data_IF_861569943293
#
_entry.id   IF_861569943293
#
_cell.length_a   1.000
_cell.length_b   1.000
_cell.length_c   1.000
_cell.angle_alpha   90.00
_cell.angle_beta   90.00
_cell.angle_gamma   90.00
#
_symmetry.space_group_name_H-M   'P 1'
#
loop_
_entity.id
_entity.type
_entity.pdbx_description
1 polymer ?
#
# COMPACT_ATOMS: atom_id res chain seq x y z
N UNK A 1 0.64 -5.70 0.68
CA UNK A 1 1.22 -6.61 0.27
C UNK A 1 2.78 -6.20 -0.26
N UNK A 2 3.47 -6.89 0.92
CA UNK A 2 5.50 -6.32 0.72
C UNK A 2 5.86 -7.26 1.50
N UNK A 3 7.11 -7.04 1.13
CA UNK A 3 8.42 -8.02 2.39
C UNK A 3 8.41 -7.26 3.85
N UNK A 4 8.25 -8.34 4.52
CA UNK A 4 8.52 -8.15 5.86
C UNK A 4 9.53 -7.56 6.23
N UNK A 5 10.01 -5.81 6.26
CA UNK A 5 11.13 -5.15 6.38
C UNK A 5 10.55 -3.65 7.62
N UNK A 6 11.12 -3.21 8.42
CA UNK A 6 11.11 -2.24 8.67
C UNK A 6 11.41 -1.09 8.10
N UNK A 7 11.72 -0.77 7.26
CA UNK A 7 11.07 0.67 6.12
C UNK A 7 9.91 0.34 5.86
N UNK A 8 9.02 -0.59 5.91
CA UNK A 8 7.07 -0.71 5.61
C UNK A 8 6.28 -0.21 6.38
N UNK A 9 6.91 0.02 7.79
CA UNK A 9 6.01 1.03 8.42
C UNK A 9 4.57 0.07 8.61
N UNK A 10 4.63 -1.62 8.77
CA UNK A 10 4.08 -2.51 8.64
C UNK A 10 3.02 -2.01 10.22
N UNK A 11 3.67 -2.29 11.13
CA UNK A 11 2.85 -2.19 12.28
C UNK A 11 2.46 -0.69 12.92
N UNK A 12 2.42 0.38 12.00
CA UNK A 12 2.33 1.76 12.09
C UNK A 12 0.78 1.35 11.25
N UNK A 13 0.83 1.32 9.97
CA UNK A 13 -0.22 0.25 9.12
C UNK A 13 -1.38 -0.38 10.17
N UNK A 14 -1.28 -1.42 10.46
CA UNK A 14 -2.16 -1.94 11.44
C UNK A 14 -2.78 -1.51 12.48
N UNK A 15 -1.91 -0.28 13.13
CA UNK A 15 -2.46 0.66 14.26
C UNK A 15 -4.02 1.73 13.31
N UNK A 16 -2.66 2.17 12.53
CA UNK A 16 -3.39 3.08 11.53
C UNK A 16 -5.45 2.21 11.29
N UNK A 17 -5.20 1.16 10.94
CA UNK A 17 -6.87 0.53 10.48
C UNK A 17 -6.91 -0.04 12.04
N UNK A 18 -6.31 0.07 13.03
CA UNK A 18 -7.01 -0.74 14.56
C UNK A 18 -7.58 1.02 14.81
N UNK A 19 -7.18 2.08 14.90
CA UNK A 19 -7.86 3.47 14.67
C UNK A 19 -8.93 3.66 13.67
N UNK A 20 -8.92 2.72 12.64
CA UNK A 20 -10.07 2.90 11.86
C UNK A 20 -11.19 2.67 12.38
N UNK A 21 -11.49 1.44 12.83
CA UNK A 21 -11.90 0.38 13.62
C UNK A 21 -12.91 1.44 14.19
N UNK A 22 -12.07 1.56 15.36
CA UNK A 22 -12.41 2.31 16.87
C UNK A 22 -13.12 3.52 16.16
N UNK A 23 -12.98 4.43 15.16
CA UNK A 23 -13.06 6.14 14.99
C UNK A 23 -14.59 5.73 14.13
N UNK A 24 -14.50 5.23 13.06
CA UNK A 24 -15.47 4.46 12.44
C UNK A 24 -16.05 3.03 12.40
N UNK A 25 -17.03 3.04 13.42
CA UNK A 25 -17.89 1.60 13.71
C UNK A 25 -18.40 1.20 12.61
N UNK A 26 -18.67 1.69 11.28
CA UNK A 26 -19.03 1.41 10.38
C UNK A 26 -18.72 0.67 9.07
N UNK A 27 -17.12 0.36 9.56
CA UNK A 27 -16.02 -0.07 8.70
C UNK A 27 -16.14 -1.62 9.42
N UNK A 28 -16.83 -1.78 10.81
CA UNK A 28 -16.94 -3.46 11.45
C UNK A 28 -17.83 -3.88 10.46
N UNK A 29 -17.28 -4.90 10.47
CA UNK A 29 -17.39 -5.98 9.30
C UNK A 29 -18.04 -5.72 7.80
N UNK A 30 -18.04 -4.47 7.59
CA UNK A 30 -17.60 -4.03 5.85
C UNK A 30 -16.35 -3.97 5.33
N UNK A 31 -14.99 -3.82 6.30
CA UNK A 31 -13.55 -3.91 5.81
C UNK A 31 -13.03 -4.73 6.61
N UNK A 32 -12.12 -5.55 5.41
CA UNK A 32 -11.15 -6.63 6.05
C UNK A 32 -9.31 -6.05 5.70
N UNK A 33 -8.96 -6.03 5.92
CA UNK A 33 -7.22 -5.79 6.03
C UNK A 33 -6.62 -6.65 5.39
N UNK A 34 -6.31 -7.19 4.23
CA UNK A 34 -5.59 -8.16 3.69
C UNK A 34 -3.80 -7.76 3.85
N UNK A 35 -2.73 -8.26 4.64
CA UNK A 35 -1.45 -8.10 4.93
C UNK A 35 -0.80 -9.48 4.57
N UNK A 36 -0.07 -9.24 3.26
CA UNK A 36 0.80 -10.09 2.88
C UNK A 36 2.10 -9.78 3.21
N UNK A 37 2.85 -10.38 3.83
CA UNK A 37 3.85 -10.38 4.38
C UNK A 37 5.15 -11.53 3.55
N UNK A 38 5.81 -10.93 3.06
CA UNK A 38 6.54 -12.09 2.28
C UNK A 38 8.01 -12.13 2.97
N UNK A 39 8.20 -13.24 3.61
CA UNK A 39 9.91 -13.29 4.39
C UNK A 39 11.27 -13.00 3.38
N UNK A 40 11.86 -12.49 4.57
CA UNK A 40 12.82 -11.63 4.32
C UNK A 40 13.59 -11.68 5.33
N UNK A 41 14.98 -11.89 4.91
CA UNK A 41 16.12 -11.66 6.41
C UNK A 41 16.35 -12.48 7.92
N UNK A 42 15.13 -13.32 7.52
CA UNK A 42 14.84 -14.39 8.74
C UNK A 42 16.16 -14.17 9.53
N UNK A 43 17.48 -14.54 9.40
CA UNK A 43 18.41 -14.94 10.42
C UNK A 43 18.62 -13.41 11.14
N UNK A 44 18.48 -12.36 10.71
CA UNK A 44 18.34 -11.33 11.95
C UNK A 44 17.06 -10.72 12.64
N UNK A 45 17.35 -10.83 14.34
CA UNK A 45 16.60 -10.25 15.31
C UNK A 45 15.64 -9.24 15.21
N UNK A 46 16.01 -8.06 14.58
CA UNK A 46 15.26 -7.37 14.03
C UNK A 46 14.02 -7.59 13.16
N UNK A 47 14.42 -8.81 11.88
CA UNK A 47 13.22 -8.65 11.20
C UNK A 47 12.35 -9.89 12.43
N UNK A 48 12.58 -10.62 13.11
CA UNK A 48 12.23 -11.48 13.97
C UNK A 48 11.41 -10.69 15.01
N UNK A 49 11.59 -9.86 15.67
CA UNK A 49 10.97 -8.80 16.47
C UNK A 49 10.10 -8.29 16.03
N UNK A 50 10.13 -7.68 14.52
CA UNK A 50 8.73 -7.19 13.68
C UNK A 50 7.97 -7.99 13.73
N UNK A 51 8.03 -9.43 13.19
CA UNK A 51 7.07 -10.62 13.09
C UNK A 51 6.59 -10.37 14.27
N UNK A 52 7.42 -10.81 15.44
CA UNK A 52 6.41 -10.96 16.74
C UNK A 52 5.72 -9.90 16.97
N UNK A 53 6.40 -8.40 16.65
CA UNK A 53 5.68 -7.10 17.19
C UNK A 53 3.93 -7.16 16.08
N UNK A 54 4.66 -7.90 15.02
CA UNK A 54 2.93 -7.71 13.88
C UNK A 54 2.19 -8.93 14.09
N UNK A 55 2.63 -10.24 14.57
CA UNK A 55 1.46 -11.17 15.35
C UNK A 55 0.84 -11.38 16.40
N UNK A 56 1.58 -10.15 16.78
CA UNK A 56 1.17 -9.56 18.49
C UNK A 56 -0.15 -8.36 18.00
N UNK A 57 0.20 -7.67 17.02
CA UNK A 57 -1.13 -6.78 16.81
C UNK A 57 -2.02 -6.92 16.06
N UNK A 58 -1.87 -8.09 15.08
CA UNK A 58 -2.90 -9.04 14.80
C UNK A 58 -3.62 -9.73 15.46
N UNK A 59 -3.21 -9.84 16.19
CA UNK A 59 -4.34 -11.21 17.43
C UNK A 59 -4.68 -10.20 18.31
N UNK A 60 -3.99 -8.92 19.03
CA UNK A 60 -4.88 -7.79 19.57
C UNK A 60 -6.13 -7.50 18.86
N UNK A 61 -5.72 -6.94 17.69
CA UNK A 61 -7.11 -6.30 16.39
C UNK A 61 -7.80 -7.64 16.44
N UNK A 62 -7.88 -8.53 15.97
CA UNK A 62 -8.45 -9.92 15.99
C UNK A 62 -9.38 -10.04 16.82
N UNK A 63 -8.59 -10.10 18.27
CA UNK A 63 -9.24 -10.43 19.64
C UNK A 63 -10.06 -9.48 20.15
N UNK A 64 -9.89 -8.13 19.51
CA UNK A 64 -11.02 -7.07 20.17
C UNK A 64 -12.26 -6.53 18.87
N UNK A 65 -12.34 -6.95 18.03
CA UNK A 65 -12.33 -6.79 16.91
C UNK A 65 -13.44 -7.86 16.18
N UNK A 66 -12.62 -9.00 16.00
CA UNK A 66 -13.20 -10.21 15.17
C UNK A 66 -14.37 -10.82 15.60
N UNK A 67 -15.30 -11.08 15.01
CA UNK A 67 -16.31 -11.90 15.75
C UNK A 67 -16.72 -13.33 14.84
N UNK A 68 -17.15 -14.30 15.08
CA UNK A 68 -17.27 -15.58 14.24
C UNK A 68 -17.42 -16.03 12.77
N UNK A 69 -17.48 -15.21 12.12
CA UNK A 69 -17.87 -14.60 10.78
C UNK A 69 -17.06 -13.54 9.64
N UNK A 70 -16.03 -12.87 10.72
CA UNK A 70 -15.38 -12.09 10.18
C UNK A 70 -14.49 -11.54 11.04
N UNK A 71 -13.28 -11.46 10.53
CA UNK A 71 -11.50 -11.06 10.84
C UNK A 71 -11.24 -9.77 10.19
N UNK A 72 -10.84 -8.64 11.15
CA UNK A 72 -10.91 -7.06 10.71
C UNK A 72 -8.87 -7.83 9.99
N UNK A 73 -8.46 -8.50 10.24
CA UNK A 73 -6.82 -8.71 10.02
C UNK A 73 -6.58 -10.25 9.48
N UNK A 74 -6.45 -10.28 7.53
CA UNK A 74 -5.99 -11.75 7.21
C UNK A 74 -4.62 -11.05 7.39
N UNK A 75 -3.57 -11.76 8.12
CA UNK A 75 -2.14 -11.43 7.79
C UNK A 75 -1.47 -13.06 7.56
N UNK A 76 -0.62 -12.61 6.10
CA UNK A 76 -0.44 -13.70 5.81
C UNK A 76 1.35 -13.71 5.46
N UNK A 77 2.12 -14.41 6.77
CA UNK A 77 3.51 -14.28 6.84
C UNK A 77 4.22 -15.43 5.82
N UNK A 78 3.73 -15.48 4.05
CA UNK A 78 4.14 -16.06 3.36
C UNK A 78 4.63 -15.74 1.64
N UNK A 79 5.50 -16.24 0.97
CA UNK A 79 5.33 -15.83 -0.47
C UNK A 79 4.09 -15.88 -1.25
N UNK A 80 3.81 -15.54 -2.41
CA UNK A 80 2.88 -15.39 -3.16
C UNK A 80 2.73 -15.10 -4.37
N UNK A 81 2.47 -15.99 -5.42
CA UNK A 81 2.91 -15.81 -6.92
C UNK A 81 2.62 -14.65 -7.39
N UNK A 82 3.55 -13.96 -7.69
CA UNK A 82 3.53 -12.55 -8.79
C UNK A 82 2.46 -13.05 -9.04
N UNK A 83 1.85 -14.24 -10.19
CA UNK A 83 0.70 -14.13 -11.41
C UNK A 83 -0.92 -13.79 -10.09
N UNK A 84 -0.86 -14.17 -8.89
CA UNK A 84 -1.94 -13.99 -8.07
C UNK A 84 -2.44 -12.12 -7.63
N UNK A 85 -1.28 -11.52 -7.47
CA UNK A 85 -1.65 -10.46 -7.21
C UNK A 85 -1.99 -9.25 -7.93
N UNK A 86 -2.29 -9.10 -9.34
CA UNK A 86 -2.96 -8.57 -10.22
C UNK A 86 -4.51 -8.83 -9.46
N UNK A 87 -5.35 -10.11 -9.51
CA UNK A 87 -6.24 -10.44 -8.94
C UNK A 87 -6.83 -9.95 -7.48
N UNK A 88 -5.80 -10.56 -6.77
CA UNK A 88 -5.96 -9.63 -5.24
C UNK A 88 -6.27 -8.08 -5.56
N UNK A 89 -5.15 -7.31 -6.44
CA UNK A 89 -5.23 -5.99 -6.46
C UNK A 89 -6.69 -5.18 -6.74
N UNK A 90 -7.06 -6.17 -7.79
CA UNK A 90 -8.33 -5.52 -8.71
C UNK A 90 -9.24 -6.02 -8.03
N UNK A 91 -9.74 -7.10 -6.95
CA UNK A 91 -10.54 -7.15 -6.05
C UNK A 91 -10.37 -5.77 -4.71
N UNK A 92 -9.33 -5.73 -4.63
CA UNK A 92 -9.18 -4.59 -3.56
C UNK A 92 -9.65 -3.32 -3.90
N UNK A 93 -10.71 -2.66 -2.67
CA UNK A 93 -11.53 -1.17 -2.62
C UNK A 93 -10.34 -0.03 -1.88
N UNK A 94 -9.16 -0.28 -1.75
CA UNK A 94 -8.32 0.59 -0.88
C UNK A 94 -6.59 -0.26 -1.08
N UNK A 95 -5.54 0.31 -1.92
CA UNK A 95 -4.63 -0.14 -1.53
C UNK A 95 -4.12 0.97 -0.25
N UNK A 96 -3.07 0.06 0.72
CA UNK A 96 -2.49 0.46 1.68
C UNK A 96 -0.98 0.59 1.66
N UNK A 97 -0.24 1.82 0.72
CA UNK A 97 1.28 1.47 0.70
C UNK A 97 1.44 2.76 1.34
N UNK A 98 1.67 2.45 2.67
CA UNK A 98 2.45 3.42 3.63
C UNK A 98 4.08 3.04 4.02
N UNK A 99 5.10 2.82 3.31
CA UNK A 99 6.05 2.85 3.66
C UNK A 99 6.84 4.25 4.83
N UNK A 100 7.68 3.90 5.62
CA UNK A 100 8.26 4.92 6.44
C UNK A 100 9.14 5.52 5.74
N UNK A 101 10.13 4.69 4.13
CA UNK A 101 10.50 5.51 3.70
C UNK A 101 11.23 3.99 2.62
N UNK A 102 10.86 4.67 1.03
CA UNK A 102 10.95 3.60 0.16
C UNK A 102 11.63 4.54 -1.20
N UNK A 103 12.28 3.82 -2.24
CA UNK A 103 13.14 4.60 -3.02
C UNK A 103 11.95 4.92 -4.19
N UNK A 104 11.04 3.75 -4.01
CA UNK A 104 9.60 4.00 -5.39
C UNK A 104 8.74 3.01 -4.44
N UNK A 105 8.27 1.71 -4.17
CA UNK A 105 7.21 1.13 -4.35
C UNK A 105 6.97 0.97 -5.48
N UNK A 106 6.91 -0.17 -6.09
CA UNK A 106 6.36 -0.48 -7.40
C UNK A 106 4.96 -1.62 -7.20
N UNK A 107 4.73 -2.03 -5.58
CA UNK A 107 3.44 -2.14 -5.73
C UNK A 107 2.33 -1.13 -5.69
N UNK A 108 2.29 -0.18 -5.38
CA UNK A 108 1.57 1.25 -5.72
C UNK A 108 1.83 1.37 -7.26
N UNK A 109 2.28 1.06 -8.13
CA UNK A 109 1.99 1.28 -9.27
C UNK A 109 1.27 0.46 -10.04
N UNK A 110 1.52 -1.14 -9.21
CA UNK A 110 0.78 -2.61 -9.69
C UNK A 110 -0.55 -2.44 -9.72
N UNK A 111 -1.21 -2.01 -8.38
CA UNK A 111 -2.08 -1.95 -7.64
C UNK A 111 -3.18 -0.76 -8.63
N UNK A 112 -2.32 0.33 -8.86
CA UNK A 112 -3.12 1.09 -9.85
C UNK A 112 -3.32 0.63 -11.29
N UNK A 113 -2.11 0.25 -11.59
CA UNK A 113 -2.14 -0.43 -13.01
C UNK A 113 -3.14 -2.03 -13.08
N UNK A 114 -3.27 -2.87 -12.33
CA UNK A 114 -4.48 -3.77 -12.21
C UNK A 114 -6.47 -3.36 -12.20
N UNK A 115 -6.47 -1.94 -11.69
CA UNK A 115 -7.94 -1.53 -11.08
C UNK A 115 -8.61 -1.92 -12.43
N UNK A 116 -10.26 -2.12 -12.49
CA UNK A 116 -10.97 -1.76 -13.65
C UNK A 116 -11.44 -0.08 -13.50
N UNK A 117 -10.51 0.24 -14.79
CA UNK A 117 -11.71 1.57 -14.98
C UNK A 117 -12.60 2.27 -14.69
N UNK A 118 -13.84 1.09 -14.64
CA UNK A 118 -15.27 1.28 -14.41
C UNK A 118 -14.99 1.43 -13.05
N UNK A 119 -14.97 0.67 -12.17
CA UNK A 119 -14.86 0.66 -10.96
C UNK A 119 -13.63 1.07 -10.02
N UNK A 120 -12.60 1.38 -9.90
CA UNK A 120 -11.39 1.19 -9.60
C UNK A 120 -11.46 1.92 -7.97
N UNK A 121 -10.23 0.87 -7.38
CA UNK A 121 -10.16 1.23 -6.07
C UNK A 121 -8.99 2.34 -5.76
N UNK A 122 -9.27 2.68 -4.52
CA UNK A 122 -8.27 3.58 -4.20
C UNK A 122 -6.82 3.57 -3.22
N UNK A 123 -5.71 4.27 -4.01
CA UNK A 123 -4.33 4.36 -3.51
C UNK A 123 -4.50 5.18 -2.35
N UNK A 124 -3.92 4.43 -1.15
CA UNK A 124 -3.01 5.16 -0.04
C UNK A 124 -2.00 5.14 0.01
N UNK A 125 -1.13 6.42 0.03
CA UNK A 125 0.18 6.00 0.02
C UNK A 125 0.70 6.92 0.77
N UNK A 126 2.14 6.69 1.30
CA UNK A 126 3.25 7.26 2.26
C UNK A 126 3.71 8.47 1.17
N UNK A 127 3.65 9.59 1.64
CA UNK A 127 4.69 10.33 1.20
C UNK A 127 6.38 10.16 1.14
N UNK A 128 6.62 9.46 1.64
CA UNK A 128 8.07 9.32 1.52
C UNK A 128 8.10 8.16 0.86
N UNK A 129 7.28 7.51 0.24
CA UNK A 129 7.76 6.45 -1.08
C UNK A 129 8.00 7.38 -2.45
N UNK A 130 9.02 6.77 -3.14
CA UNK A 130 9.83 7.56 -4.60
C UNK A 130 8.50 7.77 -5.07
N UNK A 131 7.17 6.54 -5.51
CA UNK A 131 5.90 6.77 -6.18
C UNK A 131 5.36 7.74 -5.93
N UNK A 132 5.41 8.73 -4.68
CA UNK A 132 4.36 9.90 -4.15
C UNK A 132 4.89 11.26 -5.15
N UNK A 133 6.67 10.94 -5.55
CA UNK A 133 6.56 11.74 -6.80
C UNK A 133 6.08 12.33 -7.91
N UNK A 134 5.71 10.87 -8.43
CA UNK A 134 4.63 10.45 -10.04
C UNK A 134 3.32 9.95 -9.52
N UNK A 135 2.90 9.55 -8.73
CA UNK A 135 0.99 9.51 -8.24
C UNK A 135 0.71 10.12 -7.29
N UNK A 136 0.65 11.33 -7.39
CA UNK A 136 -0.03 12.64 -7.40
C UNK A 136 -1.25 12.82 -6.78
N UNK A 137 -2.21 11.71 -7.31
CA UNK A 137 -3.48 11.91 -7.04
C UNK A 137 -4.02 11.04 -6.27
N UNK A 138 -2.74 10.40 -5.48
CA UNK A 138 -3.41 9.07 -4.33
C UNK A 138 -3.06 9.79 -3.59
N UNK A 139 -4.29 9.18 -2.23
CA UNK A 139 -4.15 10.23 -1.35
C UNK A 139 -2.80 9.42 0.05
N UNK A 140 -2.09 11.26 -0.27
CA UNK A 140 -0.82 11.32 0.50
C UNK A 140 -0.92 11.18 1.90
N UNK A 141 -0.40 10.02 2.70
CA UNK A 141 -0.37 10.38 4.12
C UNK A 141 0.88 10.40 4.82
N UNK A 142 0.80 10.87 6.11
CA UNK A 142 2.14 10.60 6.91
C UNK A 142 1.81 9.31 7.80
N UNK A 143 3.32 8.38 7.55
CA UNK A 143 2.58 6.75 8.35
C UNK A 143 3.18 7.17 9.70
N UNK A 144 3.71 8.47 10.01
CA UNK A 144 3.52 8.38 11.29
C UNK A 144 2.54 9.47 12.23
N UNK A 145 1.58 9.75 11.21
CA UNK A 145 0.42 9.72 11.92
C UNK A 145 -0.79 9.04 11.86
N UNK A 146 -1.14 8.14 12.59
CA UNK A 146 -2.06 7.07 12.93
C UNK A 146 -3.32 7.49 12.80
N UNK A 147 -3.51 8.81 12.93
CA UNK A 147 -4.91 9.11 12.86
C UNK A 147 -5.69 9.64 11.71
N UNK A 148 -4.40 10.52 11.27
CA UNK A 148 -4.45 10.69 9.60
C UNK A 148 -4.83 9.80 8.46
N UNK A 149 -3.79 8.88 8.69
CA UNK A 149 -4.02 8.22 8.58
C UNK A 149 -5.57 6.98 8.17
N UNK A 150 -5.93 6.97 9.29
CA UNK A 150 -7.09 5.78 9.78
C UNK A 150 -8.16 7.22 9.02
N UNK A 151 -7.99 8.68 8.99
CA UNK A 151 -9.06 9.48 8.94
C UNK A 151 -9.20 9.56 7.07
N UNK A 152 -8.23 9.22 6.41
CA UNK A 152 -7.75 9.31 5.17
C UNK A 152 -8.15 7.97 4.54
N UNK A 153 -7.75 6.29 5.36
CA UNK A 153 -8.33 5.35 4.71
C UNK A 153 -9.73 5.61 5.11
N UNK A 154 -10.80 5.63 5.84
CA UNK A 154 -12.47 6.23 5.94
C UNK A 154 -12.60 7.09 4.60
N UNK A 155 -11.63 8.31 4.27
CA UNK A 155 -11.91 8.92 3.02
C UNK A 155 -12.38 7.78 2.25
N UNK A 156 -11.10 7.00 1.76
CA UNK A 156 -10.54 5.74 0.41
C UNK A 156 -12.11 4.85 0.33
N UNK A 157 -12.46 4.37 1.59
CA UNK A 157 -13.33 3.62 1.48
C UNK A 157 -15.08 4.01 0.98
N UNK A 158 -15.14 5.00 1.78
CA UNK A 158 -16.10 6.34 1.42
C UNK A 158 -16.50 7.04 0.34
N UNK A 159 -15.33 6.71 -0.95
CA UNK A 159 -15.22 7.67 -2.24
C UNK A 159 -16.19 7.54 -3.03
N UNK A 160 -16.83 8.48 -3.65
CA UNK A 160 -17.59 8.56 -4.88
C UNK A 160 -17.08 8.45 -5.95
N UNK A 161 -17.78 7.27 -6.76
CA UNK A 161 -17.15 6.41 -7.81
C UNK A 161 -16.70 7.18 -8.72
N UNK A 162 -17.40 8.52 -9.01
CA UNK A 162 -16.49 9.74 -9.97
C UNK A 162 -15.83 10.53 -9.59
N UNK A 163 -15.01 10.27 -8.15
CA UNK A 163 -13.72 10.69 -7.91
C UNK A 163 -12.83 9.43 -7.55
N UNK A 164 -13.06 8.65 -7.64
CA UNK A 164 -12.33 7.10 -7.83
C UNK A 164 -11.84 6.94 -9.03
N UNK A 165 -12.60 6.86 -10.32
CA UNK A 165 -12.35 7.13 -11.71
C UNK A 165 -10.94 8.07 -12.20
N UNK A 166 -11.94 9.60 -11.94
CA UNK A 166 -10.93 10.57 -12.06
C UNK A 166 -9.19 10.47 -11.51
N UNK A 167 -9.61 10.22 -10.32
CA UNK A 167 -7.80 9.85 -9.50
C UNK A 167 -7.27 8.40 -10.11
N UNK A 168 -8.22 7.59 -10.58
CA UNK A 168 -7.12 6.82 -10.91
C UNK A 168 -6.87 6.67 -12.81
N UNK A 169 -7.40 7.70 -13.15
CA UNK A 169 -7.27 7.76 -14.55
C UNK A 169 -5.85 8.08 -14.77
N UNK A 170 -5.93 9.51 -14.01
CA UNK A 170 -4.72 10.32 -14.05
C UNK A 170 -3.31 9.58 -13.44
N UNK A 171 -3.62 8.85 -11.98
CA UNK A 171 -2.70 7.75 -11.97
C UNK A 171 -2.33 7.06 -12.90
N UNK A 172 -3.15 6.57 -13.90
CA UNK A 172 -3.01 5.49 -14.55
C UNK A 172 -2.20 6.02 -15.67
N UNK A 173 -2.77 7.45 -16.50
CA UNK A 173 -1.50 7.81 -17.42
C UNK A 173 -0.09 8.69 -16.89
N UNK A 174 -0.23 8.83 -15.71
CA UNK A 174 1.15 9.40 -15.22
C UNK A 174 2.34 8.03 -15.07
N UNK A 175 1.70 6.83 -14.80
CA UNK A 175 1.95 5.50 -15.15
C UNK A 175 2.77 5.03 -16.55
N UNK A 176 1.56 4.99 -17.44
CA UNK A 176 2.00 4.79 -19.03
C UNK A 176 2.78 5.89 -19.72
N UNK A 177 2.76 7.08 -19.20
CA UNK A 177 3.93 8.06 -20.16
C UNK A 177 5.18 8.11 -19.24
N UNK A 178 5.32 7.41 -17.81
CA UNK A 178 6.48 7.80 -17.17
C UNK A 178 7.01 5.73 -16.63
N UNK A 179 6.72 4.78 -17.94
CA UNK A 179 6.94 3.59 -17.46
C UNK A 179 8.92 3.08 -17.71
N UNK A 180 8.70 2.02 -17.69
CA UNK A 180 10.16 1.30 -17.70
C UNK A 180 10.88 1.85 -18.88
N UNK A 181 10.17 1.62 -19.61
CA UNK A 181 10.59 2.16 -21.30
C UNK A 181 11.11 3.28 -21.19
N UNK A 182 10.41 4.42 -20.51
CA UNK A 182 10.95 5.85 -20.26
C UNK A 182 12.10 6.02 -19.47
N UNK A 183 11.94 5.37 -18.05
CA UNK A 183 13.10 5.07 -16.97
C UNK A 183 14.52 4.90 -17.84
N UNK A 184 14.46 3.73 -18.44
CA UNK A 184 15.29 3.47 -19.78
C UNK A 184 16.05 4.32 -20.64
N UNK A 185 15.17 5.23 -21.08
CA UNK A 185 15.75 5.88 -22.44
C UNK A 185 16.20 7.48 -21.96
N UNK A 186 15.35 8.12 -20.38
CA UNK A 186 16.28 8.96 -19.45
C UNK A 186 17.18 8.70 -18.88
N UNK A 187 17.77 7.81 -18.38
CA UNK A 187 18.42 6.91 -17.94
C UNK A 187 19.94 7.00 -18.82
N UNK A 188 19.80 6.63 -20.10
CA UNK A 188 20.91 5.99 -20.68
C UNK A 188 21.32 7.31 -21.82
N UNK A 189 20.12 8.35 -22.22
CA UNK A 189 20.23 9.63 -22.53
C UNK A 189 21.32 10.46 -21.57
N UNK A 190 20.58 10.79 -20.08
CA UNK A 190 21.96 11.58 -19.14
C UNK A 190 22.89 10.55 -19.26
N UNK A 191 23.49 9.22 -19.02
CA UNK A 191 24.24 9.22 -19.25
C UNK A 191 25.84 9.13 -20.71
N UNK A 192 24.48 9.02 -21.79
CA UNK A 192 25.32 9.80 -22.86
C UNK A 192 26.18 11.37 -22.62
N UNK A 193 24.92 12.57 -22.85
CA UNK A 193 24.99 13.61 -22.12
C UNK A 193 26.15 13.61 -21.25
N UNK A 194 26.57 13.29 -19.91
CA UNK A 194 27.26 13.40 -19.58
C UNK A 194 28.67 12.24 -20.21
N UNK A 195 28.57 11.49 -20.97
CA UNK A 195 29.72 10.76 -21.82
C UNK A 195 30.60 11.93 -22.62
N UNK A 196 29.66 12.99 -22.94
CA UNK A 196 30.41 13.66 -24.13
C UNK A 196 30.53 14.85 -23.55
N UNK A 197 30.51 15.40 -22.21
CA UNK A 197 31.38 16.02 -21.96
C UNK A 197 33.11 15.90 -20.95
N UNK A 198 33.17 14.54 -21.50
CA UNK A 198 34.48 14.36 -21.03
C UNK A 198 35.13 14.12 -22.74
#
# INVERSE_FOLDING_TARGET
VERLDYSKGLPQRLRAFQTLLKKYPENLRSATLIQVASPSREDMGAYTDLLQELEGLCGAINGNFGELDWMPIRFMHRNVARACLPGLYRAARVALVTPLRDGMNLVAKEFVAAQDPADPGVLVLSRFAGAAAQLKEALLVNPYDTDGTADTLQRALQMPLGERQSRHQKLLENIRTQDVHWWRRTFLQALDEAGRKH
#
